data_IF_801304148463
#
_entry.id   IF_801304148463
#
_cell.length_a   1.000
_cell.length_b   1.000
_cell.length_c   1.000
_cell.angle_alpha   90.00
_cell.angle_beta   90.00
_cell.angle_gamma   90.00
#
_symmetry.space_group_name_H-M   'P 1'
#
loop_
_entity.id
_entity.type
_entity.pdbx_description
1 polymer ?
#
# COMPACT_ATOMS: atom_id res chain seq x y z
N UNK A 1 -71.75 85.31 88.42
CA UNK A 1 -70.04 85.27 87.74
C UNK A 1 -69.99 83.86 87.60
N UNK A 2 -70.19 83.20 86.47
CA UNK A 2 -69.95 81.63 86.76
C UNK A 2 -67.91 81.26 86.58
N UNK A 3 -67.41 81.15 87.72
CA UNK A 3 -66.23 80.48 87.56
C UNK A 3 -66.47 79.39 86.08
N UNK A 4 -65.47 79.66 85.56
CA UNK A 4 -64.66 78.72 84.12
C UNK A 4 -64.37 78.13 84.80
N UNK A 5 -64.99 76.50 85.03
CA UNK A 5 -64.06 75.27 85.51
C UNK A 5 -62.87 75.20 84.40
N UNK A 6 -61.95 75.23 85.43
CA UNK A 6 -60.57 74.94 84.59
C UNK A 6 -61.05 73.54 83.80
N UNK A 7 -60.77 74.15 82.19
CA UNK A 7 -60.83 72.62 80.87
C UNK A 7 -59.35 71.45 81.29
N UNK A 8 -60.18 71.02 81.67
CA UNK A 8 -58.93 69.89 81.86
C UNK A 8 -59.30 68.70 80.70
N UNK A 9 -58.06 68.38 79.79
CA UNK A 9 -58.69 67.60 79.17
C UNK A 9 -57.93 65.69 79.51
N UNK A 10 -58.64 65.16 79.95
CA UNK A 10 -58.01 63.82 79.87
C UNK A 10 -58.01 63.10 78.86
N UNK A 11 -56.63 61.92 78.07
CA UNK A 11 -56.43 61.62 77.16
C UNK A 11 -57.43 60.72 76.74
N UNK A 12 -58.36 59.88 77.58
CA UNK A 12 -59.95 59.54 77.33
C UNK A 12 -60.66 60.36 76.01
N UNK A 13 -60.91 61.85 76.86
CA UNK A 13 -61.54 62.34 76.08
C UNK A 13 -60.86 62.36 74.42
N UNK A 14 -59.41 62.50 74.50
CA UNK A 14 -59.11 63.22 73.28
C UNK A 14 -59.76 62.84 72.08
N UNK A 15 -60.03 61.51 71.65
CA UNK A 15 -60.34 60.98 70.07
C UNK A 15 -61.76 61.06 70.07
N UNK A 16 -62.43 61.61 71.33
CA UNK A 16 -63.85 62.24 70.99
C UNK A 16 -63.93 63.56 70.76
N UNK A 17 -63.27 64.55 71.31
CA UNK A 17 -63.24 65.87 70.99
C UNK A 17 -62.45 67.06 69.66
N UNK A 18 -61.09 65.56 69.63
CA UNK A 18 -60.63 66.23 68.18
C UNK A 18 -60.75 65.66 67.26
N UNK A 19 -61.90 65.97 66.86
CA UNK A 19 -62.61 65.94 65.51
C UNK A 19 -62.95 66.88 64.59
N UNK A 20 -63.70 66.57 63.69
CA UNK A 20 -64.18 67.71 62.90
C UNK A 20 -65.60 68.60 63.86
N UNK A 21 -64.96 70.17 64.08
CA UNK A 21 -65.86 70.83 64.67
C UNK A 21 -66.18 70.20 66.27
N UNK A 22 -65.26 68.97 66.77
CA UNK A 22 -65.31 68.57 68.37
C UNK A 22 -64.96 69.67 69.23
N UNK A 23 -64.27 70.91 69.39
CA UNK A 23 -64.07 72.00 70.27
C UNK A 23 -64.79 72.86 70.02
N UNK A 24 -65.60 72.85 69.14
CA UNK A 24 -66.91 74.09 69.56
C UNK A 24 -67.19 74.07 70.85
N UNK A 25 -68.20 73.17 71.49
CA UNK A 25 -68.67 73.46 73.13
C UNK A 25 -67.31 74.33 73.53
N UNK A 26 -65.97 74.15 73.53
CA UNK A 26 -65.00 74.54 74.53
C UNK A 26 -64.63 75.91 73.82
N UNK A 27 -65.08 76.54 72.24
CA UNK A 27 -65.18 77.41 72.22
C UNK A 27 -66.33 78.30 72.55
N UNK A 28 -67.22 77.59 72.34
CA UNK A 28 -68.55 78.84 73.21
C UNK A 28 -68.21 78.91 74.61
N UNK A 29 -67.74 77.73 75.46
CA UNK A 29 -66.98 78.00 76.88
C UNK A 29 -66.84 79.26 77.48
N UNK A 30 -65.32 79.29 76.25
CA UNK A 30 -64.64 80.82 76.45
C UNK A 30 -65.21 81.77 76.21
N UNK A 31 -66.42 81.73 74.98
CA UNK A 31 -67.25 83.11 74.80
C UNK A 31 -67.79 83.53 75.92
N UNK A 32 -68.42 82.58 76.22
CA UNK A 32 -69.69 82.82 77.46
C UNK A 32 -68.80 83.53 78.33
N UNK A 33 -67.84 83.06 79.02
CA UNK A 33 -66.74 83.83 80.46
C UNK A 33 -65.75 84.59 80.29
N UNK A 34 -65.95 84.90 78.56
CA UNK A 34 -65.58 86.60 78.65
C UNK A 34 -66.38 87.15 77.77
N UNK A 35 -67.23 87.37 78.18
CA UNK A 35 -68.70 87.93 77.23
C UNK A 35 -69.22 89.27 77.95
N UNK A 36 -68.32 89.69 79.06
CA UNK A 36 -68.33 91.46 79.60
C UNK A 36 -67.64 92.40 78.91
N UNK A 37 -68.19 93.68 78.78
CA UNK A 37 -67.61 94.58 78.12
C UNK A 37 -66.88 95.80 79.62
N UNK A 38 -65.68 95.32 80.12
CA UNK A 38 -65.15 96.65 80.73
C UNK A 38 -64.80 97.80 80.51
N UNK A 39 -65.12 99.28 81.02
CA UNK A 39 -65.05 100.34 80.61
C UNK A 39 -63.59 100.90 80.18
N UNK A 40 -63.07 101.02 79.01
CA UNK A 40 -61.56 101.14 78.38
C UNK A 40 -60.82 102.29 79.36
N UNK A 41 -62.10 103.23 79.49
CA UNK A 41 -61.35 104.40 79.98
C UNK A 41 -60.82 104.68 81.52
N UNK A 42 -61.09 103.61 82.33
CA UNK A 42 -60.79 103.35 83.48
C UNK A 42 -59.45 102.05 83.92
N UNK A 43 -58.16 102.92 84.69
CA UNK A 43 -57.22 101.84 84.87
C UNK A 43 -57.68 100.33 85.30
N UNK A 44 -58.80 100.08 85.96
CA UNK A 44 -59.47 98.90 86.41
C UNK A 44 -59.94 98.01 85.20
N UNK A 45 -60.80 99.03 84.22
CA UNK A 45 -61.36 98.26 82.84
C UNK A 45 -60.05 97.44 82.27
N UNK A 46 -59.23 97.98 82.21
CA UNK A 46 -57.81 98.11 81.16
C UNK A 46 -57.78 96.74 81.74
N UNK A 47 -57.37 96.52 82.79
CA UNK A 47 -56.88 95.61 83.75
C UNK A 47 -57.07 94.39 83.60
N UNK A 48 -58.87 94.17 83.44
CA UNK A 48 -59.92 93.36 83.24
C UNK A 48 -60.18 92.85 82.02
N UNK A 49 -59.51 93.56 81.29
CA UNK A 49 -59.40 93.17 79.58
C UNK A 49 -58.52 92.15 79.16
N UNK A 50 -57.44 92.80 80.03
CA UNK A 50 -55.86 91.98 80.07
C UNK A 50 -56.13 90.39 80.32
N UNK A 51 -56.57 90.93 81.90
CA UNK A 51 -57.08 89.46 82.48
C UNK A 51 -57.83 88.42 81.73
N UNK A 52 -58.82 88.95 81.09
CA UNK A 52 -59.62 88.27 79.74
C UNK A 52 -59.21 87.60 79.05
N UNK A 53 -58.42 88.51 78.08
CA UNK A 53 -57.53 88.17 77.18
C UNK A 53 -56.46 86.77 77.65
N UNK A 54 -55.98 87.35 79.04
CA UNK A 54 -54.94 86.01 79.44
C UNK A 54 -55.87 84.63 79.55
N UNK A 55 -56.96 84.63 80.23
CA UNK A 55 -57.76 83.87 80.55
C UNK A 55 -58.25 82.77 79.23
N UNK A 56 -58.14 84.03 78.38
CA UNK A 56 -58.54 82.88 76.56
C UNK A 56 -57.40 82.43 76.00
N UNK A 57 -55.77 82.74 76.54
CA UNK A 57 -54.96 82.58 75.97
C UNK A 57 -54.24 80.94 76.55
N UNK A 58 -55.17 81.11 78.63
CA UNK A 58 -54.79 79.80 79.54
C UNK A 58 -55.81 78.90 78.62
N UNK A 59 -57.20 78.93 78.61
CA UNK A 59 -57.63 78.17 77.93
C UNK A 59 -57.59 77.20 76.50
N UNK A 60 -57.20 78.27 75.51
CA UNK A 60 -56.14 77.65 74.52
C UNK A 60 -55.20 76.61 74.90
N UNK A 61 -54.67 77.12 75.59
CA UNK A 61 -53.14 75.67 76.20
C UNK A 61 -53.30 74.75 76.57
N UNK A 62 -54.60 74.55 77.30
CA UNK A 62 -55.52 73.99 78.21
C UNK A 62 -55.95 72.64 76.77
N UNK A 63 -56.56 73.60 76.13
CA UNK A 63 -57.09 72.47 75.02
C UNK A 63 -56.22 71.93 73.55
N UNK A 64 -55.90 72.73 73.48
CA UNK A 64 -54.01 72.54 72.45
C UNK A 64 -53.39 71.68 73.08
N UNK A 65 -52.37 71.63 74.00
CA UNK A 65 -51.62 70.95 74.21
C UNK A 65 -51.74 69.06 74.44
N UNK A 66 -53.00 68.77 74.79
CA UNK A 66 -53.47 67.51 75.12
C UNK A 66 -53.70 66.93 73.54
N UNK A 67 -54.22 68.02 72.31
CA UNK A 67 -54.50 67.65 71.15
C UNK A 67 -53.05 67.29 70.47
N UNK A 68 -52.34 67.90 70.68
CA UNK A 68 -50.78 68.24 70.14
C UNK A 68 -50.09 66.55 70.59
N UNK A 69 -50.24 66.65 72.03
CA UNK A 69 -50.08 64.75 72.20
C UNK A 69 -50.93 63.65 72.16
N UNK A 70 -51.62 63.78 71.75
CA UNK A 70 -52.90 63.06 70.79
C UNK A 70 -52.61 62.61 69.37
N UNK A 71 -52.20 64.06 68.73
CA UNK A 71 -51.95 63.80 67.55
C UNK A 71 -50.58 63.01 67.17
N UNK A 72 -49.65 63.45 68.20
CA UNK A 72 -47.97 62.93 68.36
C UNK A 72 -48.33 61.16 68.36
N UNK A 73 -49.25 60.61 68.99
CA UNK A 73 -49.64 58.98 69.37
C UNK A 73 -50.02 58.62 68.35
N UNK A 74 -51.43 59.64 67.84
CA UNK A 74 -52.06 58.82 66.54
C UNK A 74 -50.58 58.83 65.47
N UNK A 75 -49.96 59.49 65.62
CA UNK A 75 -49.37 59.52 64.27
C UNK A 75 -48.18 58.41 64.22
N UNK A 76 -47.79 58.27 64.99
CA UNK A 76 -46.58 57.00 66.09
C UNK A 76 -47.55 55.91 65.92
N UNK A 77 -48.51 55.53 66.20
CA UNK A 77 -49.61 54.04 65.91
C UNK A 77 -48.99 53.41 65.07
N UNK A 78 -49.29 54.12 63.37
CA UNK A 78 -49.79 53.40 62.32
C UNK A 78 -48.08 52.56 62.24
N UNK A 79 -47.23 53.10 62.47
CA UNK A 79 -45.46 52.25 62.71
C UNK A 79 -45.59 51.55 64.06
N UNK A 80 -46.00 51.52 64.82
CA UNK A 80 -46.06 50.24 65.91
C UNK A 80 -47.12 49.27 65.50
N UNK A 81 -48.44 49.33 64.45
CA UNK A 81 -49.57 48.27 64.21
C UNK A 81 -48.41 47.69 62.50
N UNK A 82 -47.82 48.24 62.28
CA UNK A 82 -46.79 47.95 60.98
C UNK A 82 -45.94 47.08 61.54
N UNK A 83 -45.08 47.48 62.26
CA UNK A 83 -43.48 47.11 62.46
C UNK A 83 -44.41 45.59 63.48
N UNK A 84 -45.77 45.29 64.32
CA UNK A 84 -45.88 44.42 64.89
C UNK A 84 -46.77 42.94 63.84
N UNK A 85 -47.19 43.62 62.75
CA UNK A 85 -47.95 43.19 61.64
C UNK A 85 -46.91 42.46 60.75
N UNK A 86 -46.05 43.07 60.62
CA UNK A 86 -44.69 42.26 59.97
C UNK A 86 -43.97 41.36 61.24
N UNK A 87 -43.87 41.35 61.94
CA UNK A 87 -43.29 40.55 63.12
C UNK A 87 -44.27 39.28 62.95
N UNK A 88 -45.62 39.67 63.12
CA UNK A 88 -46.69 38.52 63.37
C UNK A 88 -46.54 37.57 62.12
N UNK A 89 -46.38 38.63 60.27
CA UNK A 89 -46.67 37.49 59.34
C UNK A 89 -45.05 36.81 59.41
N UNK A 90 -43.82 37.70 59.61
CA UNK A 90 -42.74 36.76 59.68
C UNK A 90 -42.33 35.79 60.43
N UNK A 91 -43.32 35.41 61.94
CA UNK A 91 -43.25 34.07 62.78
C UNK A 91 -44.38 33.09 61.78
N UNK A 92 -45.26 33.98 61.55
CA UNK A 92 -46.41 32.78 60.91
C UNK A 92 -45.83 31.93 59.97
N UNK A 93 -44.69 33.24 58.87
CA UNK A 93 -44.42 31.98 58.00
C UNK A 93 -43.04 31.09 58.30
N UNK A 94 -42.67 31.67 59.33
CA UNK A 94 -41.37 30.59 59.92
C UNK A 94 -42.46 29.24 60.40
N UNK A 95 -43.32 29.89 61.13
CA UNK A 95 -43.62 28.63 61.51
C UNK A 95 -44.60 26.93 60.39
N UNK A 96 -45.00 27.95 59.69
CA UNK A 96 -45.86 27.07 58.64
C UNK A 96 -44.32 26.82 57.79
N UNK A 97 -42.93 26.97 57.75
CA UNK A 97 -41.98 26.05 57.45
C UNK A 97 -41.42 25.17 58.17
N UNK A 98 -41.39 25.57 59.65
CA UNK A 98 -41.07 24.39 60.36
C UNK A 98 -42.03 22.89 60.79
N UNK A 99 -43.37 23.59 60.21
CA UNK A 99 -44.22 22.51 60.41
C UNK A 99 -44.20 22.09 58.90
N UNK A 100 -44.00 22.27 58.28
CA UNK A 100 -43.75 22.02 56.84
C UNK A 100 -42.36 20.94 56.24
N UNK A 101 -41.35 21.01 57.50
CA UNK A 101 -40.16 20.63 56.96
C UNK A 101 -39.87 19.13 57.58
N UNK A 102 -40.47 18.70 58.16
CA UNK A 102 -40.53 16.89 58.38
C UNK A 102 -41.08 16.36 56.93
N UNK A 103 -42.24 17.00 56.32
CA UNK A 103 -42.95 16.50 54.82
C UNK A 103 -42.01 16.68 53.76
N UNK A 104 -40.86 17.98 53.90
CA UNK A 104 -40.26 18.40 52.69
C UNK A 104 -39.34 17.50 53.18
N UNK A 105 -38.31 17.50 53.56
CA UNK A 105 -37.40 16.13 53.82
C UNK A 105 -37.28 14.91 53.62
N UNK A 106 -38.60 14.34 53.91
CA UNK A 106 -39.53 13.59 53.69
C UNK A 106 -39.51 13.20 51.38
N UNK A 107 -40.34 14.45 51.13
CA UNK A 107 -40.39 14.02 49.86
C UNK A 107 -38.73 14.41 49.44
N UNK A 108 -38.25 15.18 49.79
CA UNK A 108 -36.64 14.57 49.23
C UNK A 108 -35.89 13.69 49.33
N UNK A 109 -35.95 12.68 50.18
CA UNK A 109 -35.48 11.56 50.50
C UNK A 109 -36.00 10.13 49.48
N UNK A 110 -37.49 10.88 49.79
CA UNK A 110 -38.14 9.82 48.51
C UNK A 110 -38.03 9.94 47.52
N UNK A 111 -37.34 11.00 46.71
CA UNK A 111 -37.03 11.50 45.36
C UNK A 111 -35.56 11.03 45.03
N UNK A 112 -35.23 11.20 46.37
CA UNK A 112 -33.46 10.38 46.06
C UNK A 112 -33.78 9.48 45.47
N UNK A 113 -34.32 8.14 46.98
CA UNK A 113 -34.83 7.03 46.83
C UNK A 113 -34.64 6.67 45.85
N UNK A 114 -36.06 6.92 44.94
CA UNK A 114 -36.62 6.60 43.84
C UNK A 114 -35.34 6.80 42.69
N UNK A 115 -34.91 8.01 42.56
CA UNK A 115 -33.76 7.81 41.43
C UNK A 115 -32.49 7.06 41.91
N UNK A 116 -32.35 7.20 42.81
CA UNK A 116 -31.24 5.70 43.01
C UNK A 116 -31.50 5.12 42.66
N UNK A 117 -32.61 4.25 42.76
CA UNK A 117 -33.39 3.07 42.32
C UNK A 117 -33.28 2.88 40.60
N UNK A 118 -33.54 3.88 40.18
CA UNK A 118 -33.82 3.94 38.42
C UNK A 118 -32.37 3.96 38.36
N UNK A 119 -31.55 4.96 38.68
CA UNK A 119 -30.21 4.95 37.89
C UNK A 119 -29.57 3.49 38.43
N UNK A 120 -29.84 2.99 39.61
CA UNK A 120 -29.43 1.44 39.27
C UNK A 120 -30.12 0.71 38.40
N UNK A 121 -31.13 0.79 38.16
CA UNK A 121 -31.65 0.28 37.20
C UNK A 121 -31.13 0.13 35.56
N UNK A 122 -30.87 1.85 35.15
CA UNK A 122 -30.41 2.45 34.01
C UNK A 122 -28.83 1.54 34.11
N UNK A 123 -27.98 1.56 35.12
CA UNK A 123 -27.19 0.52 34.99
C UNK A 123 -26.71 -0.68 34.53
N UNK A 124 -28.14 -1.06 34.94
CA UNK A 124 -27.62 -2.75 34.60
C UNK A 124 -28.56 -3.18 33.57
N UNK A 125 -29.35 -2.24 32.74
CA UNK A 125 -29.42 -2.28 31.33
C UNK A 125 -28.52 -1.73 30.29
N UNK A 126 -27.44 -0.29 30.84
CA UNK A 126 -26.30 -0.13 29.94
C UNK A 126 -25.29 -0.79 29.52
N UNK A 127 -25.84 -1.97 30.46
CA UNK A 127 -23.91 -2.82 30.57
C UNK A 127 -24.11 -3.74 29.04
N UNK A 128 -25.51 -3.91 28.21
CA UNK A 128 -25.81 -4.23 27.47
C UNK A 128 -25.26 -3.62 26.54
N UNK A 129 -24.46 -2.94 25.99
CA UNK A 129 -24.18 -1.66 25.34
C UNK A 129 -22.93 -2.15 24.52
N UNK A 130 -22.75 -3.64 23.97
CA UNK A 130 -21.41 -4.21 23.79
C UNK A 130 -20.43 -3.36 22.48
N UNK A 131 -20.72 -1.84 22.42
CA UNK A 131 -20.04 -1.10 21.77
C UNK A 131 -19.29 0.11 22.68
N UNK A 132 -18.26 0.59 21.88
CA UNK A 132 -17.27 1.28 23.30
C UNK A 132 -17.93 2.81 22.72
N UNK A 133 -16.84 3.59 23.55
CA UNK A 133 -17.07 5.40 23.01
C UNK A 133 -16.60 5.62 21.91
N UNK A 134 -15.58 4.61 21.30
CA UNK A 134 -14.87 4.92 20.00
C UNK A 134 -15.70 4.16 18.90
N UNK A 135 -17.03 3.75 18.76
CA UNK A 135 -17.65 3.07 17.84
C UNK A 135 -17.69 1.61 17.75
N UNK A 136 -16.30 1.19 18.61
CA UNK A 136 -16.20 -0.62 18.75
C UNK A 136 -16.60 -1.81 18.71
N UNK A 137 -16.64 -2.70 18.73
CA UNK A 137 -17.59 -3.64 19.57
C UNK A 137 -16.71 -4.57 20.18
N UNK A 138 -17.06 -4.45 21.19
CA UNK A 138 -15.92 -5.06 22.43
C UNK A 138 -15.56 -6.48 22.15
N UNK A 139 -14.33 -6.69 22.70
CA UNK A 139 -14.05 -8.41 22.99
C UNK A 139 -14.50 -9.14 23.93
N UNK A 140 -14.88 -10.55 23.27
CA UNK A 140 -14.92 -11.57 24.14
C UNK A 140 -15.09 -11.86 25.75
N UNK A 141 -13.64 -11.31 25.75
CA UNK A 141 -13.63 -11.22 27.45
C UNK A 141 -14.10 -9.92 27.97
N UNK A 142 -14.38 -9.06 27.54
CA UNK A 142 -15.20 -7.85 27.97
C UNK A 142 -16.46 -8.06 27.94
N UNK A 143 -17.02 -8.65 27.52
CA UNK A 143 -18.66 -9.04 27.40
C UNK A 143 -18.67 -9.79 28.22
N UNK A 144 -17.81 -10.91 28.97
CA UNK A 144 -18.17 -11.76 29.64
C UNK A 144 -17.57 -11.17 31.09
N UNK A 145 -16.78 -10.34 31.15
CA UNK A 145 -16.73 -9.88 32.17
C UNK A 145 -18.32 -8.97 32.74
N UNK A 146 -19.15 -8.35 31.66
CA UNK A 146 -19.91 -7.62 31.89
C UNK A 146 -21.34 -8.50 32.45
N UNK A 147 -21.07 -9.89 31.72
CA UNK A 147 -21.96 -10.96 32.12
C UNK A 147 -22.09 -11.51 33.61
N UNK A 148 -21.03 -11.52 34.00
CA UNK A 148 -20.70 -11.92 35.46
C UNK A 148 -20.72 -10.62 36.32
N UNK A 149 -20.97 -9.45 36.19
CA UNK A 149 -21.08 -7.79 36.73
C UNK A 149 -23.03 -8.02 36.93
N UNK A 150 -23.53 -8.13 35.38
CA UNK A 150 -24.96 -8.36 35.63
C UNK A 150 -25.36 -9.56 36.56
N UNK A 151 -24.85 -10.68 36.30
CA UNK A 151 -25.37 -11.93 37.10
C UNK A 151 -25.25 -11.53 38.83
N UNK A 152 -24.09 -11.02 38.87
CA UNK A 152 -23.64 -10.71 40.68
C UNK A 152 -24.79 -9.33 41.19
N UNK A 153 -25.79 -8.86 40.28
CA UNK A 153 -26.39 -7.65 40.94
C UNK A 153 -27.32 -8.94 41.59
N UNK A 154 -27.90 -8.42 42.82
CA UNK A 154 -28.97 -9.14 44.43
C UNK A 154 -29.33 -8.65 43.79
N UNK A 155 -30.72 -9.45 43.61
CA UNK A 155 -32.03 -9.25 43.46
C UNK A 155 -32.87 -9.12 44.68
N UNK A 156 -32.14 -8.33 46.07
CA UNK A 156 -32.75 -8.37 47.31
C UNK A 156 -33.72 -7.10 47.47
N UNK A 157 -33.67 -7.41 48.79
CA UNK A 157 -35.06 -6.00 49.64
C UNK A 157 -34.55 -4.33 48.94
N UNK A 158 -33.07 -4.79 48.80
CA UNK A 158 -32.66 -3.24 48.46
C UNK A 158 -33.39 -2.74 46.83
N UNK A 159 -33.57 -3.74 46.58
CA UNK A 159 -34.64 -3.10 44.83
C UNK A 159 -35.82 -2.70 45.16
N UNK A 160 -36.49 -3.00 46.36
CA UNK A 160 -37.74 -2.22 47.15
C UNK A 160 -39.26 -2.59 45.61
N UNK A 161 -40.00 -1.48 45.39
CA UNK A 161 -41.20 -1.55 44.58
C UNK A 161 -40.10 -1.84 43.10
N UNK A 162 -39.05 -1.31 42.67
CA UNK A 162 -38.50 -2.05 41.26
C UNK A 162 -37.55 -3.40 41.25
N UNK A 163 -38.32 -4.42 42.21
CA UNK A 163 -37.33 -5.48 42.50
C UNK A 163 -37.45 -6.26 41.51
N UNK A 164 -39.40 -6.28 40.72
CA UNK A 164 -39.80 -7.25 39.54
C UNK A 164 -39.64 -6.78 38.05
N UNK A 165 -39.06 -5.40 38.24
CA UNK A 165 -38.36 -4.38 37.02
C UNK A 165 -36.63 -4.67 37.01
N UNK A 166 -36.34 -4.55 38.07
CA UNK A 166 -34.54 -5.22 38.47
C UNK A 166 -34.32 -6.64 37.73
N UNK A 167 -35.47 -7.64 38.06
CA UNK A 167 -35.48 -9.11 37.80
C UNK A 167 -35.54 -9.55 36.32
N UNK A 168 -36.25 -8.51 35.57
CA UNK A 168 -36.55 -8.59 34.11
C UNK A 168 -35.60 -7.63 33.12
N UNK A 169 -35.00 -6.58 33.75
CA UNK A 169 -33.80 -6.17 33.38
C UNK A 169 -32.62 -6.62 33.25
N UNK A 170 -32.01 -7.68 34.38
CA UNK A 170 -31.21 -8.59 34.96
C UNK A 170 -31.61 -9.47 33.66
N UNK A 171 -32.23 -10.16 33.56
CA UNK A 171 -32.48 -11.41 32.73
C UNK A 171 -32.36 -10.93 31.14
N UNK A 172 -33.18 -9.68 31.02
CA UNK A 172 -32.70 -9.46 29.53
C UNK A 172 -31.67 -8.84 29.09
N UNK A 173 -30.98 -8.36 30.16
CA UNK A 173 -29.41 -7.50 29.81
C UNK A 173 -28.41 -8.90 29.92
N UNK A 174 -28.53 -10.10 30.36
CA UNK A 174 -27.92 -11.03 30.08
C UNK A 174 -27.96 -11.86 28.97
N UNK A 175 -29.16 -12.15 28.67
CA UNK A 175 -29.68 -12.53 27.20
C UNK A 175 -28.60 -11.75 26.27
N UNK A 176 -29.03 -10.42 25.78
CA UNK A 176 -28.41 -9.60 25.32
C UNK A 176 -26.53 -9.53 25.38
N UNK A 177 -26.25 -10.12 26.01
CA UNK A 177 -24.61 -9.93 26.44
C UNK A 177 -24.56 -11.40 26.07
N UNK A 178 -25.16 -12.34 25.98
CA UNK A 178 -24.51 -13.90 25.83
C UNK A 178 -25.10 -13.55 24.25
N UNK A 179 -25.95 -13.54 23.62
CA UNK A 179 -26.06 -13.41 21.91
C UNK A 179 -25.23 -12.53 21.32
N UNK A 180 -24.39 -11.42 22.31
CA UNK A 180 -23.68 -10.25 21.99
C UNK A 180 -21.63 -11.36 21.98
N UNK A 181 -22.14 -11.75 23.36
CA UNK A 181 -20.29 -12.94 23.26
C UNK A 181 -20.36 -14.07 21.92
N UNK A 182 -21.59 -14.67 21.85
CA UNK A 182 -21.55 -15.79 20.68
C UNK A 182 -20.91 -14.86 19.36
N UNK A 183 -21.50 -13.87 18.79
CA UNK A 183 -20.93 -12.78 17.56
C UNK A 183 -19.46 -12.73 18.43
N UNK A 184 -19.48 -12.14 19.16
CA UNK A 184 -17.78 -11.44 19.36
C UNK A 184 -16.91 -12.92 19.36
N UNK A 185 -17.44 -14.08 19.82
CA UNK A 185 -16.25 -15.83 19.83
C UNK A 185 -16.03 -16.09 18.23
N UNK A 186 -17.04 -15.68 18.04
CA UNK A 186 -17.06 -15.88 16.30
C UNK A 186 -16.01 -15.13 15.57
N UNK A 187 -16.66 -14.10 15.70
CA UNK A 187 -15.41 -13.19 15.24
C UNK A 187 -14.01 -13.68 15.64
N UNK A 188 -13.66 -13.35 16.86
CA UNK A 188 -12.62 -13.50 17.43
C UNK A 188 -11.54 -15.32 16.27
N UNK A 189 -13.04 -15.77 16.56
CA UNK A 189 -12.56 -17.54 15.91
C UNK A 189 -12.33 -17.63 14.43
N UNK A 190 -12.58 -16.89 13.86
CA UNK A 190 -12.27 -16.46 12.50
C UNK A 190 -11.56 -15.55 12.16
N UNK A 191 -11.09 -14.56 12.99
CA UNK A 191 -10.25 -13.85 12.84
C UNK A 191 -9.15 -14.53 12.86
N UNK A 192 -8.70 -16.03 13.84
CA UNK A 192 -7.31 -16.03 14.19
C UNK A 192 -7.52 -17.48 12.91
N UNK A 193 -8.64 -18.10 12.76
CA UNK A 193 -8.46 -18.58 11.35
C UNK A 193 -7.74 -18.15 10.18
N UNK A 194 -8.33 -16.89 9.99
CA UNK A 194 -7.78 -16.41 8.88
C UNK A 194 -6.35 -15.98 9.02
N UNK A 195 -6.21 -15.72 10.07
CA UNK A 195 -4.25 -15.21 10.45
C UNK A 195 -3.45 -16.59 10.55
N UNK A 196 -4.06 -17.97 10.91
CA UNK A 196 -3.55 -19.10 10.73
C UNK A 196 -3.11 -19.56 9.22
N UNK A 197 -4.35 -19.25 8.48
CA UNK A 197 -3.96 -19.88 6.77
C UNK A 197 -3.83 -18.49 6.14
N UNK A 198 -3.49 -17.42 6.29
CA UNK A 198 -2.38 -16.48 6.15
C UNK A 198 -0.73 -16.44 6.73
N UNK A 199 -0.42 -17.64 7.73
CA UNK A 199 0.56 -18.12 7.90
C UNK A 199 1.34 -19.09 7.55
N UNK A 200 0.15 -20.17 7.14
CA UNK A 200 0.18 -21.82 6.24
C UNK A 200 0.77 -21.04 4.86
N UNK A 201 0.11 -19.78 4.10
CA UNK A 201 -0.45 -19.46 3.15
C UNK A 201 1.17 -19.02 2.35
N UNK A 202 1.89 -18.21 3.27
CA UNK A 202 3.44 -17.44 3.45
C UNK A 202 4.34 -18.49 3.65
N UNK A 203 4.15 -19.63 4.76
CA UNK A 203 5.02 -20.83 4.51
C UNK A 203 5.19 -21.51 3.49
N UNK A 204 4.02 -21.79 3.16
CA UNK A 204 3.97 -22.62 1.45
C UNK A 204 4.62 -21.74 0.14
N UNK A 205 4.27 -20.82 0.60
CA UNK A 205 4.70 -19.64 -0.96
C UNK A 205 6.25 -19.68 -0.23
N UNK A 206 6.74 -19.54 1.03
CA UNK A 206 8.44 -19.60 0.99
C UNK A 206 9.51 -21.25 1.09
N UNK A 207 8.54 -22.06 0.96
CA UNK A 207 8.82 -23.22 0.89
C UNK A 207 8.99 -23.59 -0.91
N UNK A 208 7.83 -23.25 -1.38
CA UNK A 208 7.82 -23.51 -2.87
C UNK A 208 8.94 -22.72 -3.59
N UNK A 209 8.76 -21.04 -3.27
CA UNK A 209 9.98 -20.26 -3.92
C UNK A 209 11.25 -20.78 -3.37
N UNK A 210 11.81 -21.04 -2.23
CA UNK A 210 12.68 -21.94 -2.15
C UNK A 210 13.00 -23.14 -2.77
N UNK A 211 12.29 -24.27 -2.67
CA UNK A 211 12.34 -25.58 -4.10
C UNK A 211 12.39 -24.97 -5.59
N UNK A 212 11.75 -23.82 -6.03
CA UNK A 212 12.11 -22.81 -7.26
C UNK A 212 13.76 -23.15 -7.63
N UNK A 213 13.91 -22.37 -6.38
CA UNK A 213 15.46 -21.67 -6.51
C UNK A 213 16.04 -22.47 -6.34
N UNK A 214 15.85 -23.77 -5.81
CA UNK A 214 16.69 -25.22 -6.04
C UNK A 214 16.88 -25.90 -7.22
N UNK A 215 15.34 -26.13 -8.16
CA UNK A 215 15.07 -26.64 -9.21
C UNK A 215 16.02 -25.78 -10.06
N UNK A 216 15.63 -24.27 -10.16
CA UNK A 216 16.57 -23.26 -11.07
C UNK A 216 17.62 -23.54 -11.37
N UNK A 217 18.53 -23.72 -9.84
CA UNK A 217 19.92 -24.02 -9.18
C UNK A 217 20.37 -25.07 -9.80
N UNK A 218 19.64 -26.84 -10.03
CA UNK A 218 19.78 -27.57 -10.09
C UNK A 218 19.92 -27.55 -11.92
N UNK A 219 19.10 -27.20 -12.25
CA UNK A 219 18.74 -27.15 -14.10
C UNK A 219 19.94 -26.37 -14.67
N UNK A 220 19.93 -25.31 -14.04
CA UNK A 220 21.24 -24.63 -14.38
C UNK A 220 22.47 -25.21 -14.24
N UNK A 221 22.94 -25.72 -13.24
CA UNK A 221 24.25 -27.01 -13.28
C UNK A 221 24.12 -27.83 -14.25
N UNK A 222 22.99 -28.25 -14.29
CA UNK A 222 22.81 -29.02 -15.21
C UNK A 222 23.12 -28.93 -16.91
N UNK A 223 22.63 -27.58 -17.28
CA UNK A 223 22.85 -27.16 -18.33
C UNK A 223 24.26 -26.88 -18.62
N UNK A 224 24.42 -26.03 -17.54
CA UNK A 224 26.56 -25.87 -17.75
C UNK A 224 27.15 -27.09 -17.79
N UNK A 225 27.01 -28.30 -17.37
CA UNK A 225 27.56 -29.11 -17.19
C UNK A 225 26.95 -29.87 -18.51
N UNK A 226 26.49 -29.98 -19.19
CA UNK A 226 25.74 -30.59 -20.65
C UNK A 226 26.82 -29.20 -21.70
N UNK A 227 26.85 -27.95 -21.23
CA UNK A 227 27.37 -27.32 -22.19
C UNK A 227 29.22 -27.26 -21.78
N UNK A 228 29.55 -27.37 -21.01
CA UNK A 228 30.81 -28.09 -20.43
C UNK A 228 31.11 -29.12 -21.24
N UNK A 229 30.37 -30.56 -21.30
CA UNK A 229 30.72 -31.68 -21.86
C UNK A 229 30.66 -31.30 -23.29
N UNK A 230 29.75 -30.76 -23.54
CA UNK A 230 29.30 -30.93 -25.40
C UNK A 230 30.44 -29.92 -26.08
N UNK A 231 31.15 -28.56 -25.45
CA UNK A 231 32.36 -27.69 -25.44
C UNK A 231 33.52 -28.58 -25.47
N UNK A 232 33.86 -29.53 -24.28
CA UNK A 232 34.95 -30.59 -24.42
C UNK A 232 34.95 -31.55 -25.00
N UNK A 233 33.87 -32.05 -26.08
CA UNK A 233 33.28 -32.79 -26.97
C UNK A 233 33.79 -32.47 -28.19
N UNK A 234 33.28 -31.45 -28.65
CA UNK A 234 33.65 -30.25 -29.93
C UNK A 234 34.93 -29.98 -29.86
N UNK A 235 35.97 -29.26 -28.45
CA UNK A 235 37.27 -29.24 -28.86
C UNK A 235 38.18 -30.72 -29.14
N UNK A 236 37.51 -32.06 -28.33
CA UNK A 236 38.38 -33.27 -28.46
C UNK A 236 38.24 -33.26 -29.88
N UNK A 237 36.92 -33.33 -30.97
CA UNK A 237 36.46 -33.59 -32.30
C UNK A 237 37.55 -32.68 -32.99
N UNK A 238 37.96 -31.25 -32.57
CA UNK A 238 38.44 -30.28 -33.90
C UNK A 238 40.10 -30.59 -33.30
N UNK A 239 40.40 -31.20 -32.03
CA UNK A 239 42.04 -31.67 -31.79
C UNK A 239 42.04 -32.55 -32.89
N UNK A 240 41.48 -33.57 -32.63
CA UNK A 240 41.21 -35.07 -33.86
C UNK A 240 40.69 -34.81 -35.20
N UNK A 241 40.52 -33.66 -35.55
CA UNK A 241 40.67 -33.56 -36.54
C UNK A 241 41.76 -32.83 -37.12
N UNK A 242 42.28 -31.83 -36.42
CA UNK A 242 43.29 -30.92 -36.57
C UNK A 242 44.72 -32.49 -36.71
N UNK A 243 44.75 -32.99 -35.50
CA UNK A 243 45.64 -34.43 -36.12
C UNK A 243 45.77 -34.87 -36.74
N UNK A 244 44.42 -35.52 -37.21
CA UNK A 244 44.15 -35.73 -38.52
C UNK A 244 44.96 -35.17 -39.63
N UNK A 245 44.12 -34.17 -39.59
CA UNK A 245 44.88 -32.80 -40.90
C UNK A 245 46.00 -33.01 -40.99
N UNK A 246 47.16 -32.72 -39.92
CA UNK A 246 48.88 -32.83 -39.57
C UNK A 246 48.56 -34.18 -40.36
N UNK A 247 48.59 -35.44 -39.35
CA UNK A 247 49.34 -36.90 -39.90
C UNK A 247 48.74 -36.98 -41.57
N UNK A 248 47.72 -36.95 -42.15
CA UNK A 248 47.42 -36.48 -43.62
C UNK A 248 48.36 -35.69 -44.41
N UNK A 249 49.03 -34.25 -44.20
CA UNK A 249 49.74 -33.46 -44.77
C UNK A 249 51.13 -33.84 -44.28
N UNK A 250 51.36 -34.86 -43.39
CA UNK A 250 52.89 -35.58 -43.20
C UNK A 250 53.11 -36.51 -44.23
N UNK A 251 51.53 -37.70 -44.47
CA UNK A 251 51.76 -38.65 -45.20
C UNK A 251 51.87 -38.31 -46.19
N UNK A 252 51.13 -37.30 -47.03
CA UNK A 252 50.89 -36.56 -48.21
C UNK A 252 52.74 -36.05 -48.65
N UNK A 253 53.34 -35.39 -47.57
CA UNK A 253 54.44 -34.96 -47.49
C UNK A 253 55.16 -35.97 -48.06
N UNK A 254 55.49 -37.31 -47.18
CA UNK A 254 56.01 -38.30 -47.03
C UNK A 254 55.99 -39.08 -48.66
N UNK A 255 54.28 -39.13 -49.03
CA UNK A 255 54.29 -39.46 -50.59
C UNK A 255 54.72 -38.76 -52.00
N UNK A 256 54.89 -37.45 -51.51
CA UNK A 256 55.07 -36.51 -52.62
C UNK A 256 56.88 -36.20 -52.68
N UNK A 257 57.24 -36.69 -51.54
CA UNK A 257 59.17 -36.70 -51.04
C UNK A 257 59.12 -38.06 -52.19
N UNK A 258 58.71 -39.25 -51.76
CA UNK A 258 58.85 -40.42 -52.52
C UNK A 258 58.92 -40.41 -54.43
N UNK A 259 57.12 -40.06 -53.90
CA UNK A 259 56.98 -39.63 -55.64
C UNK A 259 58.39 -38.43 -56.17
N UNK A 260 58.98 -38.12 -55.46
CA UNK A 260 59.95 -36.73 -56.43
C UNK A 260 60.97 -37.47 -56.29
N UNK A 261 61.72 -37.94 -55.43
CA UNK A 261 62.96 -39.03 -55.67
C UNK A 261 62.32 -40.27 -56.30
N UNK A 262 61.45 -41.02 -56.50
CA UNK A 262 61.00 -41.79 -57.93
C UNK A 262 61.17 -40.94 -58.72
N UNK A 263 60.84 -39.73 -59.44
CA UNK A 263 60.88 -39.25 -60.30
C UNK A 263 62.22 -38.63 -60.64
N UNK A 264 62.78 -38.19 -59.60
CA UNK A 264 64.22 -37.79 -60.01
C UNK A 264 65.02 -38.92 -60.76
N UNK A 265 64.80 -40.46 -59.95
CA UNK A 265 65.75 -41.47 -60.43
C UNK A 265 65.22 -41.82 -61.46
N UNK A 266 63.98 -41.98 -61.93
CA UNK A 266 62.96 -42.48 -63.50
C UNK A 266 64.08 -41.20 -64.77
N UNK A 267 63.66 -40.02 -63.73
CA UNK A 267 64.73 -38.79 -64.80
C UNK A 267 65.97 -39.03 -65.20
N UNK A 268 66.72 -39.12 -64.40
CA UNK A 268 67.93 -39.76 -64.19
C UNK A 268 68.28 -40.63 -64.97
N UNK A 269 67.63 -41.48 -65.06
CA UNK A 269 67.82 -42.83 -65.63
C UNK A 269 66.99 -42.76 -67.23
N UNK A 270 66.42 -41.61 -67.42
CA UNK A 270 65.99 -41.63 -69.03
C UNK A 270 66.87 -40.69 -69.32
N UNK A 271 67.57 -39.59 -68.91
CA UNK A 271 68.66 -38.74 -69.17
C UNK A 271 69.86 -39.89 -69.74
N UNK A 272 70.19 -40.79 -69.15
CA UNK A 272 71.85 -41.21 -69.39
C UNK A 272 71.13 -42.17 -70.75
N UNK A 273 69.78 -43.09 -70.52
CA UNK A 273 69.72 -43.74 -72.17
C UNK A 273 69.25 -42.38 -72.81
N UNK A 274 69.11 -41.78 -73.28
CA UNK A 274 69.27 -40.87 -73.89
C UNK A 274 70.32 -40.50 -74.90
N UNK A 275 71.33 -40.06 -73.86
CA UNK A 275 73.33 -39.67 -74.08
C UNK A 275 73.44 -40.82 -75.12
N UNK A 276 73.09 -41.99 -74.31
CA UNK A 276 73.59 -43.33 -74.93
C UNK A 276 72.99 -44.26 -76.18
N UNK A 277 72.00 -43.84 -76.20
CA UNK A 277 71.03 -43.88 -77.62
C UNK A 277 71.84 -42.61 -79.14
N UNK A 278 71.82 -41.56 -78.49
CA UNK A 278 72.13 -40.53 -79.31
C UNK A 278 73.53 -40.86 -80.00
N UNK A 279 74.36 -41.40 -79.43
CA UNK A 279 75.94 -41.45 -79.56
C UNK A 279 76.21 -42.86 -80.31
N UNK A 280 75.43 -43.97 -80.22
CA UNK A 280 75.44 -45.01 -80.96
C UNK A 280 74.36 -45.04 -82.51
N UNK A 281 73.56 -44.13 -82.55
CA UNK A 281 73.02 -44.05 -83.65
C UNK A 281 73.51 -43.28 -84.53
N UNK A 282 74.51 -42.12 -84.22
CA UNK A 282 75.39 -41.30 -85.06
C UNK A 282 76.52 -41.90 -85.18
N UNK A 283 76.70 -43.35 -84.33
CA UNK A 283 77.86 -43.93 -85.61
C UNK A 283 77.34 -44.92 -86.59
N UNK A 284 75.96 -45.65 -86.34
CA UNK A 284 75.94 -46.10 -87.52
C UNK A 284 75.25 -45.81 -88.88
N UNK A 285 75.05 -44.03 -88.50
CA UNK A 285 74.64 -43.86 -90.02
C UNK A 285 76.21 -43.29 -90.80
N UNK A 286 76.80 -42.93 -89.86
CA UNK A 286 78.26 -43.08 -91.13
C UNK A 286 78.73 -44.41 -91.42
N UNK A 287 78.62 -45.16 -90.67
CA UNK A 287 79.32 -46.67 -91.36
C UNK A 287 78.16 -47.47 -92.40
N UNK A 288 77.30 -47.00 -92.41
CA UNK A 288 76.41 -47.05 -93.67
C UNK A 288 76.55 -47.20 -94.96
N UNK A 289 76.89 -45.64 -94.62
CA UNK A 289 76.87 -44.83 -96.61
C UNK A 289 78.51 -44.98 -96.86
N UNK A 290 79.31 -45.58 -96.48
CA UNK A 290 80.42 -45.91 -97.21
C UNK A 290 80.36 -47.69 -97.66
N UNK A 291 79.75 -48.43 -96.68
CA UNK A 291 79.28 -50.06 -97.25
C UNK A 291 78.64 -49.69 -98.66
N UNK A 292 77.57 -48.93 -98.47
CA UNK A 292 76.18 -49.19 -99.63
C UNK A 292 77.12 -48.51 -100.98
N UNK A 293 77.65 -47.80 -101.18
CA UNK A 293 78.34 -46.99 -102.38
C UNK A 293 79.47 -48.29 -102.80
N UNK A 294 80.04 -48.81 -102.34
CA UNK A 294 80.87 -50.08 -102.93
C UNK A 294 80.49 -51.56 -103.17
N UNK A 295 79.25 -51.83 -102.35
CA UNK A 295 78.18 -52.87 -103.24
C UNK A 295 77.73 -53.09 -103.92
N UNK A 296 77.29 -51.53 -104.69
CA UNK A 296 76.72 -51.40 -105.85
C UNK A 296 77.84 -51.51 -107.33
N UNK A 297 78.99 -51.26 -107.29
CA UNK A 297 79.88 -51.24 -108.16
C UNK A 297 80.15 -53.01 -108.57
N UNK A 298 80.24 -53.71 -107.52
CA UNK A 298 80.60 -54.87 -107.27
C UNK A 298 79.50 -55.83 -108.36
N UNK A 299 78.71 -55.93 -107.66
CA UNK A 299 77.57 -56.53 -108.65
C UNK A 299 77.03 -56.32 -110.42
N UNK A 300 77.39 -55.80 -110.48
CA UNK A 300 77.15 -54.84 -111.93
C UNK A 300 78.06 -55.52 -113.11
N UNK A 301 79.59 -55.85 -112.21
CA UNK A 301 80.06 -56.84 -113.43
C UNK A 301 80.18 -58.24 -113.27
N UNK A 302 79.38 -58.47 -112.52
CA UNK A 302 79.49 -60.19 -112.26
C UNK A 302 77.71 -60.50 -113.36
N UNK A 303 76.88 -59.81 -112.92
CA UNK A 303 75.66 -59.88 -114.34
C UNK A 303 76.24 -60.16 -115.65
N UNK A 304 77.09 -59.33 -115.90
CA UNK A 304 77.36 -58.72 -117.47
C UNK A 304 78.10 -60.07 -117.60
N UNK A 305 79.17 -60.51 -116.76
CA UNK A 305 79.75 -61.58 -117.25
C UNK A 305 78.59 -63.08 -117.14
N UNK A 306 77.64 -63.61 -116.64
CA UNK A 306 76.93 -64.77 -116.59
C UNK A 306 76.22 -64.06 -117.53
N UNK A 307 75.35 -63.07 -118.44
CA UNK A 307 74.91 -63.20 -119.74
C UNK A 307 75.63 -63.36 -120.79
N UNK A 308 76.45 -62.66 -120.78
CA UNK A 308 77.84 -63.24 -122.24
C UNK A 308 77.92 -64.43 -122.27
N UNK A 309 78.36 -65.37 -121.54
CA UNK A 309 78.24 -66.49 -121.77
C UNK A 309 77.61 -67.85 -121.73
N UNK A 310 76.22 -67.45 -121.27
CA UNK A 310 75.07 -68.27 -121.90
C UNK A 310 74.86 -67.94 -123.10
N UNK A 311 74.63 -66.30 -123.80
CA UNK A 311 74.42 -66.25 -125.41
C UNK A 311 75.46 -67.00 -126.15
N UNK A 312 77.04 -67.07 -125.60
CA UNK A 312 78.02 -67.34 -126.16
C UNK A 312 77.90 -69.23 -126.56
N UNK A 313 77.50 -69.63 -125.04
CA UNK A 313 76.98 -71.35 -125.42
C UNK A 313 75.22 -71.95 -125.96
N UNK A 314 74.90 -70.77 -125.99
CA UNK A 314 73.50 -70.76 -127.09
C UNK A 314 73.72 -70.94 -128.45
N UNK A 315 74.76 -70.02 -128.58
CA UNK A 315 75.38 -69.50 -130.52
C UNK A 315 76.23 -70.67 -130.77
N UNK A 316 76.37 -71.60 -129.88
CA UNK A 316 77.72 -72.96 -129.85
C UNK A 316 76.58 -74.13 -129.99
N UNK A 317 75.33 -74.08 -129.24
CA UNK A 317 74.73 -74.98 -129.45
C UNK A 317 74.04 -75.48 -131.06
N UNK A 318 73.52 -73.92 -131.14
CA UNK A 318 72.81 -73.23 -132.95
C UNK A 318 74.16 -74.02 -134.16
N UNK A 319 75.00 -74.38 -133.70
CA UNK A 319 76.16 -75.23 -134.90
C UNK A 319 76.85 -74.03 -135.15
N UNK A 320 77.66 -72.99 -134.29
CA UNK A 320 78.39 -71.94 -134.42
C UNK A 320 79.40 -72.42 -133.78
N UNK A 321 80.75 -72.35 -134.57
CA UNK A 321 81.79 -72.37 -133.74
C UNK A 321 82.30 -71.83 -133.10
N UNK A 322 83.11 -72.01 -131.83
CA UNK A 322 83.59 -70.92 -130.54
C UNK A 322 84.32 -70.23 -130.94
N UNK A 323 85.03 -69.98 -131.52
CA UNK A 323 85.58 -68.53 -132.14
C UNK A 323 84.42 -67.58 -132.78
N UNK A 324 83.78 -67.99 -133.77
CA UNK A 324 83.33 -67.57 -134.23
C UNK A 324 81.58 -67.03 -133.38
N UNK A 325 81.14 -67.82 -132.37
CA UNK A 325 80.18 -67.34 -131.65
C UNK A 325 80.71 -66.29 -130.66
N UNK A 326 81.97 -66.17 -129.93
CA UNK A 326 82.76 -65.07 -129.40
C UNK A 326 82.72 -63.94 -130.21
N UNK A 327 83.02 -63.77 -131.52
CA UNK A 327 83.38 -62.75 -131.88
C UNK A 327 81.72 -62.38 -132.23
N UNK A 328 80.73 -63.28 -132.54
CA UNK A 328 79.47 -62.70 -132.41
C UNK A 328 79.01 -62.25 -131.70
N UNK A 329 78.96 -62.59 -130.20
CA UNK A 329 78.40 -61.99 -128.82
C UNK A 329 79.11 -60.61 -128.60
N UNK A 330 80.70 -60.18 -129.01
CA UNK A 330 81.63 -59.33 -128.37
C UNK A 330 80.57 -58.31 -129.79
N UNK A 331 80.29 -58.81 -131.04
CA UNK A 331 79.50 -57.45 -131.61
C UNK A 331 78.43 -57.10 -130.95
N UNK A 332 77.90 -58.36 -130.93
CA UNK A 332 76.05 -57.54 -130.18
C UNK A 332 76.76 -56.88 -128.83
N UNK A 333 77.18 -57.44 -127.80
CA UNK A 333 77.52 -56.86 -126.70
C UNK A 333 78.36 -55.41 -126.53
N UNK A 334 78.73 -55.19 -127.65
CA UNK A 334 79.83 -54.17 -128.14
C UNK A 334 78.88 -53.07 -129.06
N UNK A 335 77.24 -53.74 -129.72
CA UNK A 335 76.41 -52.80 -130.22
C UNK A 335 76.75 -52.19 -131.65
N UNK A 336 77.34 -53.55 -132.43
CA UNK A 336 78.14 -53.48 -133.65
C UNK A 336 76.69 -54.11 -134.83
N UNK A 337 75.99 -54.92 -133.90
CA UNK A 337 74.67 -55.33 -135.11
C UNK A 337 73.61 -54.75 -134.58
N UNK A 338 73.16 -53.94 -135.78
CA UNK A 338 71.88 -53.55 -135.67
C UNK A 338 70.63 -54.25 -135.58
N UNK A 339 69.76 -53.56 -135.03
CA UNK A 339 68.50 -55.09 -134.45
C UNK A 339 68.60 -56.23 -133.83
N UNK A 340 69.62 -56.54 -132.69
CA UNK A 340 69.81 -57.45 -132.28
C UNK A 340 68.56 -58.64 -131.55
N UNK A 341 67.44 -58.06 -131.59
CA UNK A 341 65.75 -58.32 -131.27
C UNK A 341 64.88 -58.39 -132.73
N UNK A 342 64.64 -59.56 -132.93
CA UNK A 342 63.32 -59.99 -133.86
C UNK A 342 63.25 -61.43 -133.43
N UNK A 343 61.76 -61.45 -132.46
CA UNK A 343 61.23 -62.52 -133.07
C UNK A 343 59.15 -62.45 -133.47
N UNK A 344 58.66 -62.81 -134.57
CA UNK A 344 57.67 -62.60 -134.89
C UNK A 344 56.85 -63.39 -134.20
#
# INVERSE_FOLDING_TARGET
MSELSIIEITPDMAPRIYVEKGLEKFLEQIREGVNEVPDISTDKGRKRIASLAAKVSRSKTAVEKPGRDYLKRLKEQPKVVEAELRRFVTECDRLRDEVRRPLTEWENAEKLRTEALQQRLTNLRALADVIDLSGNYLPSSDIQERIQEAKSVALDESWQEYAAEAGVAKDSTIQKLEESLAVAQKREHEAAELERLRKEAEEKARIEREENIRREAAEQARLEAEQKAKAEIEAAARLAVEEKARAEVAERQRIEAEQRARREKEEAVAEERRRQEAAEKARLDEQKRIADEEARRAADKEHRRTVNRRVIADLIAQGIPEEFAQKAMLAIAGGKVQDAYIKY
#
